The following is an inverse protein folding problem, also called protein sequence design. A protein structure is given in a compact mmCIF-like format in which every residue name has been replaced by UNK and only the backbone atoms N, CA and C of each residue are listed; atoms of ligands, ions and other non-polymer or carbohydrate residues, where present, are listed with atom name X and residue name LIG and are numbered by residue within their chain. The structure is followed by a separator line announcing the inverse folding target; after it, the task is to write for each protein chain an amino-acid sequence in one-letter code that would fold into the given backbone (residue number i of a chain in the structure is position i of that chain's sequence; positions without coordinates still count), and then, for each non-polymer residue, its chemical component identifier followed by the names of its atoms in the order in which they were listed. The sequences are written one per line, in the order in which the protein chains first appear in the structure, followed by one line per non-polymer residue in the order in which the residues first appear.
data_IF_948059981356
#
_entry.id   IF_948059981356
#
_cell.length_a   1.000
_cell.length_b   1.000
_cell.length_c   1.000
_cell.angle_alpha   90.00
_cell.angle_beta   90.00
_cell.angle_gamma   90.00
#
_symmetry.space_group_name_H-M   'P 1'
#
loop_
_entity.id
_entity.type
_entity.pdbx_description
1 polymer ?
#
# COMPACT_ATOMS: atom_id res chain seq x y z
N UNK A 1 12.87 -0.24 2.19
CA UNK A 1 11.16 -0.20 2.61
C UNK A 1 10.46 0.68 2.05
N UNK A 2 10.75 0.88 0.93
CA UNK A 2 9.86 2.23 0.12
C UNK A 2 9.26 2.31 -0.88
N UNK A 3 8.39 1.57 -0.93
CA UNK A 3 7.33 1.04 -2.47
C UNK A 3 5.98 2.11 -1.67
N UNK A 4 5.84 1.32 -0.37
CA UNK A 4 4.40 1.60 0.88
C UNK A 4 4.34 3.47 0.55
N UNK A 5 6.02 3.70 1.19
CA UNK A 5 6.35 4.65 1.54
C UNK A 5 6.36 6.37 0.56
N UNK A 6 6.71 5.76 -1.15
CA UNK A 6 6.94 6.12 -1.53
C UNK A 6 5.25 6.68 -2.50
N UNK A 7 4.38 5.47 -2.45
CA UNK A 7 3.07 5.83 -2.49
C UNK A 7 2.41 6.76 -1.96
N UNK A 8 2.76 6.94 -0.74
CA UNK A 8 1.77 7.50 0.05
C UNK A 8 2.30 8.98 0.75
N UNK A 9 3.84 9.26 0.13
CA UNK A 9 3.71 10.74 0.41
C UNK A 9 3.70 11.41 -0.59
N UNK A 10 3.60 12.89 0.44
CA UNK A 10 3.41 13.88 -0.97
C UNK A 10 4.50 14.41 -1.43
N UNK A 11 4.51 14.42 -3.36
CA UNK A 11 5.65 14.92 -3.61
C UNK A 11 5.34 16.05 -4.39
N UNK A 12 6.15 17.22 -4.46
CA UNK A 12 5.91 18.59 -4.90
C UNK A 12 4.92 19.00 -6.17
N UNK A 13 4.79 17.98 -6.87
CA UNK A 13 3.76 17.93 -8.17
C UNK A 13 2.76 16.94 -7.65
N UNK A 14 2.63 15.88 -6.61
CA UNK A 14 1.22 14.92 -6.76
C UNK A 14 1.23 14.96 -5.05
N UNK A 15 0.05 15.12 -4.92
CA UNK A 15 -0.69 14.25 -3.55
C UNK A 15 -0.44 12.63 -3.49
N UNK A 16 0.14 12.26 -2.42
CA UNK A 16 0.05 11.07 -1.92
C UNK A 16 -1.31 10.18 -2.13
N UNK A 17 -0.53 8.90 -2.85
CA UNK A 17 -2.17 7.87 -2.69
C UNK A 17 -2.93 7.82 -1.76
N UNK A 18 -4.37 8.14 -1.91
CA UNK A 18 -5.33 7.72 -0.76
C UNK A 18 -5.06 5.94 -0.54
N UNK A 19 -5.25 6.03 0.91
CA UNK A 19 -4.92 4.37 1.20
C UNK A 19 -5.96 3.63 0.48
N UNK A 20 -6.63 3.79 -0.13
CA UNK A 20 -7.79 2.86 -1.16
C UNK A 20 -6.99 2.47 -2.16
N UNK A 21 -6.58 3.94 -3.03
CA UNK A 21 -5.50 3.56 -4.13
C UNK A 21 -4.27 2.61 -4.33
N UNK A 22 -3.58 3.07 -2.71
CA UNK A 22 -2.41 2.10 -2.29
C UNK A 22 -2.59 1.02 -1.88
N UNK A 23 -3.64 0.30 -1.72
CA UNK A 23 -4.27 -1.41 -0.86
C UNK A 23 -4.19 -1.57 -2.82
N UNK A 24 -5.30 -1.02 -3.51
CA UNK A 24 -5.39 -1.65 -5.13
C UNK A 24 -3.95 -1.64 -5.91
N UNK A 25 -2.79 -0.48 -5.60
CA UNK A 25 -1.69 -0.83 -6.32
C UNK A 25 -0.73 -1.79 -5.87
N UNK A 26 -0.51 -2.14 -4.33
CA UNK A 26 0.21 -3.26 -3.87
C UNK A 26 -0.46 -4.58 -4.28
N UNK A 27 -2.06 -4.64 -4.19
CA UNK A 27 -3.16 -5.57 -4.47
C UNK A 27 -2.25 -5.88 -6.30
N UNK A 28 -2.03 -5.25 -7.34
CA UNK A 28 -1.59 -4.86 -8.40
C UNK A 28 -0.25 -5.78 -8.80
N UNK A 29 0.63 -5.66 -7.85
CA UNK A 29 2.28 -6.13 -8.02
C UNK A 29 2.33 -7.02 -6.84
N UNK A 30 1.42 -7.57 -6.36
CA UNK A 30 1.55 -8.87 -5.90
C UNK A 30 1.47 -10.42 -6.23
N UNK A 31 2.41 -10.97 -6.12
CA UNK A 31 2.42 -12.15 -6.71
C UNK A 31 3.44 -11.63 -8.44
N UNK A 32 4.04 -10.48 -8.51
CA UNK A 32 5.01 -10.02 -9.32
C UNK A 32 5.96 -9.55 -8.88
N UNK A 33 6.04 -8.21 -7.99
CA UNK A 33 7.38 -7.76 -7.71
C UNK A 33 7.06 -7.52 -5.97
N UNK A 34 6.09 -7.87 -5.28
CA UNK A 34 6.21 -8.01 -4.33
C UNK A 34 5.09 -9.63 -3.90
N UNK A 35 5.43 -10.30 -2.63
CA UNK A 35 5.45 -11.25 -2.17
C UNK A 35 3.31 -11.18 -1.77
N UNK A 36 2.90 -11.82 -2.24
CA UNK A 36 1.24 -11.91 -2.26
C UNK A 36 0.86 -12.24 -0.76
N UNK A 37 1.51 -12.59 -0.36
CA UNK A 37 0.88 -13.24 1.60
C UNK A 37 1.79 -11.83 1.85
N UNK A 38 2.64 -11.47 1.93
CA UNK A 38 2.79 -10.16 3.01
C UNK A 38 2.15 -9.03 2.11
N UNK A 39 2.02 -9.04 1.19
CA UNK A 39 1.09 -7.99 0.91
C UNK A 39 -0.08 -8.00 1.43
N UNK A 40 -0.82 -9.34 1.88
CA UNK A 40 -1.89 -9.65 2.05
C UNK A 40 -1.77 -9.44 3.71
N UNK A 41 -0.89 -9.51 4.89
CA UNK A 41 -0.62 -9.24 5.73
C UNK A 41 -0.24 -8.12 6.27
N UNK A 42 -0.29 -7.62 5.30
CA UNK A 42 0.38 -5.85 5.11
C UNK A 42 -0.89 -5.45 5.34
N UNK A 43 -1.97 -5.22 4.28
CA UNK A 43 -3.18 -4.87 3.80
C UNK A 43 -4.23 -4.63 5.41
N UNK A 44 -3.92 -6.26 6.27
CA UNK A 44 -4.77 -6.66 7.06
C UNK A 44 -4.24 -6.01 8.39
N UNK A 45 -3.09 -5.91 8.53
CA UNK A 45 -2.54 -5.39 9.81
C UNK A 45 -2.02 -4.11 10.00
N UNK A 46 -2.05 -3.60 8.90
CA UNK A 46 -1.52 -1.97 8.57
C UNK A 46 -2.27 -1.47 8.17
N UNK A 47 -3.40 -1.46 7.44
CA UNK A 47 -4.23 -0.42 6.50
C UNK A 47 -5.00 -0.60 7.13
N UNK A 48 -5.81 -1.98 7.69
CA UNK A 48 -7.29 -2.51 8.43
C UNK A 48 -7.26 -1.65 9.82
N UNK A 49 -6.62 -0.81 10.50
CA UNK A 49 -6.53 0.06 11.60
C UNK A 49 -8.54 0.70 11.27
N UNK A 50 -9.30 0.14 11.61
CA UNK A 50 -10.72 0.75 11.50
C UNK A 50 -11.46 0.24 12.28
N UNK A 51 -11.28 -0.68 13.01
CA UNK A 51 -12.02 -1.91 13.61
C UNK A 51 -12.08 -2.52 14.99
N UNK A 52 -12.82 -1.57 16.29
CA UNK A 52 -13.45 -1.76 17.12
C UNK A 52 -12.67 -0.71 17.97
#
# INVERSE_FOLDING_TARGET
ADTFAAMTSDRAYRKGLSKKMAIEELKRVAGTQLDPEIVKVFIEKVMSKGGK
#
